data_IF_375360493423
#
_entry.id   IF_375360493423
#
_cell.length_a   1.000
_cell.length_b   1.000
_cell.length_c   1.000
_cell.angle_alpha   90.00
_cell.angle_beta   90.00
_cell.angle_gamma   90.00
#
_symmetry.space_group_name_H-M   'P 1'
#
loop_
_entity.id
_entity.type
_entity.pdbx_description
1 polymer ?
#
# COMPACT_ATOMS: atom_id res chain seq x y z
N UNK A 1 29.38 -38.61 6.02
CA UNK A 1 28.01 -38.64 5.04
C UNK A 1 27.34 -36.85 5.23
N UNK A 2 27.49 -36.20 4.00
CA UNK A 2 27.12 -34.90 3.92
C UNK A 2 25.68 -34.89 3.59
N UNK A 3 24.96 -34.20 4.27
CA UNK A 3 23.47 -34.07 3.79
C UNK A 3 23.48 -32.58 2.79
N UNK A 4 23.42 -32.96 1.19
CA UNK A 4 22.86 -31.94 0.86
C UNK A 4 21.44 -31.58 0.79
N UNK A 5 21.12 -30.50 1.18
CA UNK A 5 19.78 -29.58 1.15
C UNK A 5 19.62 -29.03 -0.15
N UNK A 6 18.91 -30.26 -0.84
CA UNK A 6 18.02 -29.52 -1.73
C UNK A 6 17.30 -28.45 -1.65
N UNK A 7 17.29 -27.26 -1.70
CA UNK A 7 16.69 -26.23 -2.26
C UNK A 7 16.06 -26.53 -3.26
N UNK A 8 14.48 -26.77 -3.15
CA UNK A 8 13.73 -26.69 -4.49
C UNK A 8 13.42 -25.46 -4.93
N UNK A 9 13.58 -25.05 -5.32
CA UNK A 9 13.29 -23.75 -6.63
C UNK A 9 11.70 -24.02 -6.97
N UNK A 10 11.09 -23.42 -6.29
CA UNK A 10 9.75 -23.32 -6.70
C UNK A 10 9.68 -22.41 -7.73
N UNK A 11 9.89 -22.86 -8.43
CA UNK A 11 10.07 -21.93 -10.36
C UNK A 11 8.34 -21.45 -10.08
N UNK A 12 7.73 -20.49 -9.19
CA UNK A 12 6.48 -20.03 -9.76
C UNK A 12 6.12 -19.92 -11.37
N UNK A 13 4.41 -19.53 -11.75
CA UNK A 13 4.39 -19.56 -13.06
C UNK A 13 5.26 -18.14 -13.55
N UNK A 14 5.96 -18.12 -14.74
CA UNK A 14 6.16 -16.48 -15.45
C UNK A 14 5.19 -15.88 -16.06
N UNK A 15 5.00 -14.78 -14.89
CA UNK A 15 4.40 -13.87 -15.55
C UNK A 15 4.67 -12.42 -16.81
N UNK A 16 4.26 -13.29 -17.50
CA UNK A 16 4.92 -12.34 -18.79
C UNK A 16 3.58 -11.16 -19.14
N UNK A 17 4.39 -10.18 -18.17
CA UNK A 17 3.25 -8.92 -18.88
C UNK A 17 3.87 -7.91 -18.46
N UNK A 18 4.31 -6.79 -18.79
CA UNK A 18 4.91 -4.90 -17.42
C UNK A 18 3.51 -4.75 -17.65
N UNK A 19 3.84 -4.19 -16.32
CA UNK A 19 2.28 -3.59 -15.66
C UNK A 19 2.05 -2.51 -16.44
N UNK A 20 2.47 -1.84 -17.56
CA UNK A 20 1.70 -0.71 -18.06
C UNK A 20 0.60 -0.48 -19.10
N UNK A 21 0.30 -1.57 -19.55
CA UNK A 21 -0.59 -1.45 -21.01
C UNK A 21 -2.06 -1.12 -20.83
N UNK A 22 -2.22 -1.28 -20.14
CA UNK A 22 -4.09 -1.57 -20.11
C UNK A 22 -4.41 -0.05 -19.15
N UNK A 23 -3.72 0.39 -18.12
CA UNK A 23 -3.63 1.30 -17.38
C UNK A 23 -3.06 2.54 -17.80
N UNK A 24 -1.60 2.44 -18.61
CA UNK A 24 -1.83 3.63 -19.58
C UNK A 24 -2.58 3.59 -21.08
N UNK A 25 -3.23 2.69 -21.67
CA UNK A 25 -4.57 3.17 -22.41
C UNK A 25 -5.27 3.71 -22.14
N UNK A 26 -6.06 3.53 -20.87
CA UNK A 26 -6.95 4.24 -20.56
C UNK A 26 -6.49 5.45 -19.88
N UNK A 27 -5.69 5.93 -19.36
CA UNK A 27 -4.92 7.00 -18.81
C UNK A 27 -4.87 7.74 -20.01
N UNK A 28 -4.01 7.12 -21.06
CA UNK A 28 -3.20 8.24 -22.71
C UNK A 28 -4.88 8.77 -23.13
N UNK A 29 -6.25 8.37 -22.61
CA UNK A 29 -7.13 9.29 -23.26
C UNK A 29 -7.66 10.29 -22.17
N UNK A 30 -6.79 10.52 -21.09
CA UNK A 30 -7.57 11.67 -20.17
C UNK A 30 -6.93 12.36 -20.68
N UNK A 31 -7.51 13.80 -20.93
CA UNK A 31 -7.29 15.19 -21.64
C UNK A 31 -6.66 16.15 -20.65
N UNK A 32 -5.28 16.41 -21.35
CA UNK A 32 -4.22 17.00 -20.47
C UNK A 32 -4.84 18.20 -19.86
N UNK A 33 -4.52 18.47 -18.36
CA UNK A 33 -5.07 19.16 -17.29
C UNK A 33 -5.12 20.53 -18.21
N UNK A 34 -5.82 21.24 -18.05
CA UNK A 34 -6.10 22.91 -17.77
C UNK A 34 -5.34 23.61 -16.82
N UNK A 35 -5.33 22.73 -15.17
CA UNK A 35 -4.81 23.11 -14.37
C UNK A 35 -3.66 24.03 -14.04
N UNK A 36 -3.58 24.79 -13.17
CA UNK A 36 -2.26 25.21 -12.77
C UNK A 36 -1.84 24.36 -11.82
N UNK A 37 -0.49 24.15 -11.27
CA UNK A 37 -0.29 23.37 -10.16
C UNK A 37 -0.69 23.82 -8.94
N UNK A 38 -1.01 24.93 -8.67
CA UNK A 38 -1.59 25.60 -7.19
C UNK A 38 -3.10 25.17 -7.22
N UNK A 39 -3.96 25.00 -8.52
CA UNK A 39 -5.54 24.98 -8.72
C UNK A 39 -5.30 23.19 -8.37
N UNK A 40 -4.74 22.49 -8.94
CA UNK A 40 -4.44 21.04 -8.44
C UNK A 40 -4.34 21.14 -6.76
N UNK A 41 -3.18 21.32 -6.67
CA UNK A 41 -2.69 21.41 -5.01
C UNK A 41 -3.80 21.80 -4.21
N UNK A 42 -4.37 22.79 -4.80
CA UNK A 42 -5.52 23.25 -3.81
C UNK A 42 -6.55 22.62 -3.45
N UNK A 43 -7.05 21.68 -4.84
CA UNK A 43 -8.24 20.62 -5.02
C UNK A 43 -7.62 19.39 -3.73
N UNK A 44 -6.51 19.20 -3.83
CA UNK A 44 -6.04 18.16 -2.78
C UNK A 44 -6.04 18.27 -1.87
N UNK A 45 -5.34 19.64 -1.15
CA UNK A 45 -5.99 20.24 0.01
C UNK A 45 -7.56 19.94 0.25
N UNK A 46 -8.49 20.54 -0.76
CA UNK A 46 -9.88 20.67 -0.36
C UNK A 46 -10.59 19.45 -0.05
N UNK A 47 -10.01 18.05 -1.21
CA UNK A 47 -10.83 17.12 -0.68
C UNK A 47 -9.83 16.62 0.79
N UNK A 48 -8.62 16.87 1.44
CA UNK A 48 -8.03 16.07 2.87
C UNK A 48 -9.20 17.31 3.99
N UNK A 49 -9.94 18.53 3.53
CA UNK A 49 -10.57 18.75 4.78
C UNK A 49 -11.99 18.28 4.63
N UNK A 50 -12.97 18.08 2.99
CA UNK A 50 -13.89 16.92 2.96
C UNK A 50 -13.36 15.82 3.43
N UNK A 51 -12.44 14.86 3.35
CA UNK A 51 -12.57 13.74 4.14
C UNK A 51 -11.90 13.73 5.76
N UNK A 52 -11.66 15.11 6.40
CA UNK A 52 -11.53 15.10 7.81
C UNK A 52 -13.26 15.48 8.27
N UNK A 53 -14.08 15.48 7.42
CA UNK A 53 -15.28 16.22 7.97
C UNK A 53 -16.39 14.64 8.10
N UNK A 54 -15.92 13.98 6.49
CA UNK A 54 -16.93 13.03 6.11
C UNK A 54 -16.37 11.64 6.67
N UNK A 55 -15.04 11.59 6.79
CA UNK A 55 -14.55 10.33 7.02
C UNK A 55 -12.90 10.59 7.60
N UNK A 56 -13.25 11.12 9.15
CA UNK A 56 -12.32 11.09 9.71
C UNK A 56 -11.28 10.22 9.88
N UNK A 57 -11.20 9.39 10.28
CA UNK A 57 -10.32 8.35 10.21
C UNK A 57 -9.49 8.26 8.69
N UNK A 58 -9.59 8.01 7.60
CA UNK A 58 -9.26 8.24 6.74
C UNK A 58 -8.23 10.19 6.61
N UNK A 59 -9.35 10.69 6.31
CA UNK A 59 -8.74 12.72 6.50
C UNK A 59 -7.54 12.52 7.35
N UNK A 60 -7.68 12.00 8.73
CA UNK A 60 -6.47 12.28 9.76
C UNK A 60 -5.04 11.81 8.93
N UNK A 61 -5.01 10.65 8.49
CA UNK A 61 -4.37 9.52 8.01
C UNK A 61 -3.38 10.47 6.56
N UNK A 62 -4.63 10.99 5.69
CA UNK A 62 -4.50 11.47 4.52
C UNK A 62 -3.55 12.96 4.84
N UNK A 63 -3.97 13.63 5.76
CA UNK A 63 -2.86 14.56 6.50
C UNK A 63 -1.65 14.55 6.56
N UNK A 64 -1.03 13.26 6.80
CA UNK A 64 0.23 13.06 7.15
C UNK A 64 1.01 13.15 5.99
N UNK A 65 0.25 12.90 5.03
CA UNK A 65 1.01 12.17 3.27
C UNK A 65 1.24 13.42 2.86
N UNK A 66 2.81 13.99 2.35
CA UNK A 66 3.38 14.95 1.93
C UNK A 66 2.70 14.55 0.40
N UNK A 67 2.27 16.53 -0.16
CA UNK A 67 2.10 16.44 -1.84
C UNK A 67 3.65 16.33 -2.27
N UNK A 68 3.23 15.17 -3.56
CA UNK A 68 4.46 15.61 -4.46
C UNK A 68 3.91 14.80 -5.76
N UNK A 69 4.26 15.93 -6.71
CA UNK A 69 3.61 15.91 -8.23
C UNK A 69 4.40 14.60 -9.03
N UNK A 70 4.26 13.79 -9.44
CA UNK A 70 4.92 12.28 -10.07
C UNK A 70 4.58 11.94 -11.72
N UNK A 71 3.93 13.42 -12.80
CA UNK A 71 3.54 13.44 -13.24
C UNK A 71 4.06 12.86 -14.72
N UNK A 72 5.39 12.27 -14.53
CA UNK A 72 6.71 12.35 -15.48
C UNK A 72 6.57 11.07 -15.89
N UNK A 73 6.00 10.08 -14.16
CA UNK A 73 6.50 8.75 -14.59
C UNK A 73 5.38 7.96 -13.49
N UNK A 74 4.72 8.41 -12.88
CA UNK A 74 3.64 8.32 -11.89
C UNK A 74 2.01 8.25 -13.14
N UNK A 75 1.26 7.18 -13.63
CA UNK A 75 0.48 7.66 -14.86
C UNK A 75 -1.06 7.66 -13.64
N UNK A 76 -1.17 7.65 -12.37
CA UNK A 76 -2.60 8.04 -11.29
C UNK A 76 -1.83 8.38 -10.45
N UNK A 77 -2.22 7.60 -9.29
CA UNK A 77 -1.19 7.79 -8.01
C UNK A 77 -0.73 7.11 -7.23
N UNK A 78 0.48 7.18 -6.13
CA UNK A 78 0.73 6.01 -5.75
C UNK A 78 1.62 6.73 -4.11
N UNK A 79 1.57 6.28 -3.21
CA UNK A 79 1.97 6.43 -1.79
C UNK A 79 3.70 5.29 -1.48
N UNK A 80 4.42 5.90 -0.71
CA UNK A 80 5.24 5.29 0.04
C UNK A 80 5.09 5.67 1.66
N UNK A 81 4.35 6.25 1.59
CA UNK A 81 3.80 6.15 3.67
C UNK A 81 4.06 7.13 4.20
N UNK A 82 5.17 7.99 3.35
CA UNK A 82 5.30 9.58 3.41
C UNK A 82 4.90 10.33 2.29
N UNK A 83 4.87 10.03 0.92
CA UNK A 83 4.68 10.90 0.08
C UNK A 83 3.15 9.95 -0.79
N UNK A 84 2.41 11.41 -0.84
CA UNK A 84 1.34 10.70 -1.97
C UNK A 84 1.74 11.35 -3.31
N UNK A 85 2.25 10.73 -4.12
CA UNK A 85 2.63 10.59 -5.48
C UNK A 85 0.95 10.99 -6.38
N UNK A 86 1.10 12.06 -7.12
CA UNK A 86 0.02 12.43 -8.16
C UNK A 86 0.20 12.62 -9.85
N UNK A 87 -0.23 12.40 -10.07
CA UNK A 87 -0.53 12.90 -11.79
C UNK A 87 -1.43 14.37 -11.98
N UNK A 88 -1.45 14.78 -12.96
CA UNK A 88 -1.81 16.08 -12.47
C UNK A 88 -3.19 16.00 -13.39
N UNK A 89 -2.83 15.77 -14.37
CA UNK A 89 -4.06 15.10 -15.57
C UNK A 89 -5.16 14.11 -14.62
N UNK A 90 -4.69 13.14 -14.48
CA UNK A 90 -5.57 12.30 -13.59
C UNK A 90 -6.56 12.80 -12.78
N UNK A 91 -5.79 13.78 -11.52
CA UNK A 91 -6.29 14.74 -10.74
C UNK A 91 -7.32 15.41 -11.21
N UNK A 92 -7.20 15.88 -12.09
CA UNK A 92 -7.89 16.86 -12.74
C UNK A 92 -8.99 16.76 -13.13
N UNK A 93 -9.02 15.13 -13.65
CA UNK A 93 -10.16 14.17 -14.43
C UNK A 93 -11.29 14.01 -13.21
N UNK A 94 -10.93 13.64 -11.99
CA UNK A 94 -11.21 13.33 -11.34
C UNK A 94 -12.50 14.13 -10.17
N UNK A 95 -13.86 13.40 -9.54
CA UNK A 95 -14.50 14.77 -9.22
C UNK A 95 -14.02 14.07 -7.31
N UNK A 96 -14.54 15.28 -6.83
CA UNK A 96 -14.27 15.47 -5.09
C UNK A 96 -14.21 13.91 -4.44
N UNK A 97 -15.80 13.66 -5.12
CA UNK A 97 -16.01 12.38 -4.24
C UNK A 97 -14.50 11.14 -4.58
N UNK A 98 -14.81 10.92 -6.23
CA UNK A 98 -13.78 9.65 -6.80
C UNK A 98 -12.29 10.08 -6.18
N UNK A 99 -11.64 11.87 -5.21
CA UNK A 99 -10.62 11.98 -4.87
C UNK A 99 -10.70 11.21 -3.71
N UNK A 100 -11.73 11.49 -2.93
CA UNK A 100 -11.94 10.99 -1.25
C UNK A 100 -11.36 9.37 -1.49
N UNK A 101 -12.04 8.77 -2.67
CA UNK A 101 -11.94 7.46 -3.08
C UNK A 101 -10.46 6.92 -2.77
N UNK A 102 -10.19 7.75 -3.64
CA UNK A 102 -8.26 7.66 -4.32
C UNK A 102 -7.86 7.97 -3.30
N UNK A 103 -7.57 9.06 -2.12
CA UNK A 103 -7.23 9.21 -0.83
C UNK A 103 -7.01 7.79 0.20
N UNK A 104 -8.50 7.36 0.09
CA UNK A 104 -9.10 6.09 0.86
C UNK A 104 -8.11 5.05 0.46
N UNK A 105 -7.73 4.70 -0.91
CA UNK A 105 -7.19 4.21 -1.38
C UNK A 105 -5.66 3.70 -1.09
N UNK A 106 -4.63 5.09 -1.24
CA UNK A 106 -3.67 5.21 -0.42
C UNK A 106 -3.41 4.90 0.76
N UNK A 107 -4.34 5.60 1.26
CA UNK A 107 -4.16 5.62 2.76
C UNK A 107 -4.26 4.08 3.28
N UNK A 108 -5.53 3.12 2.75
CA UNK A 108 -5.21 1.86 3.34
C UNK A 108 -4.03 1.38 2.84
N UNK A 109 -3.45 1.49 1.60
CA UNK A 109 -2.07 0.55 1.73
C UNK A 109 -1.20 0.96 2.18
N UNK A 110 -0.98 1.90 3.00
CA UNK A 110 -0.10 2.37 4.30
C UNK A 110 -0.45 1.67 5.69
N UNK A 111 -2.40 1.81 5.79
CA UNK A 111 -2.54 1.24 6.99
C UNK A 111 -2.60 -0.30 7.18
N UNK A 112 -2.63 -0.79 6.14
CA UNK A 112 -2.81 -2.37 5.87
C UNK A 112 -1.02 -2.90 5.87
N UNK A 113 -0.18 -1.64 6.05
CA UNK A 113 1.74 -2.02 5.18
C UNK A 113 1.69 -3.07 4.24
N UNK A 114 0.90 -3.07 3.24
CA UNK A 114 0.64 -3.62 2.02
C UNK A 114 2.73 -3.78 1.40
N UNK A 115 3.34 -2.97 1.64
CA UNK A 115 4.60 -2.38 1.16
C UNK A 115 5.82 -3.58 2.06
N UNK A 116 5.78 -3.75 3.45
CA UNK A 116 6.20 -4.46 4.35
C UNK A 116 5.80 -6.43 4.81
N UNK A 117 4.79 -6.51 3.97
CA UNK A 117 3.84 -7.63 3.86
C UNK A 117 4.37 -8.90 2.50
N UNK A 118 4.51 -7.74 1.78
CA UNK A 118 4.52 -8.77 0.27
C UNK A 118 5.67 -10.11 0.45
N UNK A 119 6.65 -10.04 1.56
CA UNK A 119 7.74 -11.17 1.82
C UNK A 119 8.23 -11.28 0.17
N UNK A 120 8.17 -13.21 0.02
CA UNK A 120 9.00 -13.51 -1.43
C UNK A 120 7.62 -13.98 -2.10
N UNK A 121 6.15 -13.19 -1.95
CA UNK A 121 5.33 -13.41 -3.33
C UNK A 121 5.66 -12.11 -4.35
N UNK A 122 4.89 -13.05 -5.62
CA UNK A 122 5.37 -12.31 -6.70
C UNK A 122 4.46 -10.65 -6.49
N UNK A 123 5.64 -9.67 -6.97
CA UNK A 123 4.74 -8.45 -6.94
C UNK A 123 3.61 -8.06 -7.51
N UNK A 124 3.49 -8.27 -8.40
CA UNK A 124 1.92 -7.98 -9.38
C UNK A 124 1.00 -8.32 -8.78
N UNK A 125 1.32 -9.99 -8.54
CA UNK A 125 -0.26 -10.25 -8.54
C UNK A 125 -0.32 -10.00 -6.92
N UNK A 126 0.58 -9.64 -5.56
CA UNK A 126 0.12 -9.32 -4.34
C UNK A 126 -0.18 -8.17 -4.60
N UNK A 127 0.03 -7.30 -5.76
CA UNK A 127 -0.91 -5.80 -5.91
C UNK A 127 -1.92 -6.04 -6.19
N UNK A 128 -2.35 -6.66 -7.06
CA UNK A 128 -3.68 -7.23 -7.62
C UNK A 128 -4.58 -7.38 -6.50
N UNK A 129 -4.26 -8.38 -5.51
CA UNK A 129 -4.52 -9.05 -4.51
C UNK A 129 -4.90 -7.67 -3.61
N UNK A 130 -4.23 -7.02 -2.95
CA UNK A 130 -4.24 -5.72 -2.00
C UNK A 130 -5.49 -5.06 -2.94
N UNK A 131 -5.24 -4.14 -4.19
CA UNK A 131 -6.34 -3.53 -4.46
C UNK A 131 -7.61 -4.40 -4.30
N UNK A 132 -8.09 -5.82 -4.89
CA UNK A 132 -9.15 -5.76 -4.17
C UNK A 132 -9.70 -5.87 -3.05
N UNK A 133 -9.16 -6.02 -2.09
CA UNK A 133 -9.17 -5.60 -0.64
C UNK A 133 -9.61 -4.26 -0.34
N UNK A 134 -8.80 -3.14 -0.86
CA UNK A 134 -8.91 -2.10 -0.61
C UNK A 134 -9.76 -1.62 -1.16
N UNK A 135 -10.04 -1.59 -2.53
CA UNK A 135 -11.62 -1.35 -3.26
C UNK A 135 -12.73 -1.70 -2.59
N UNK A 136 -12.84 -3.46 -2.09
CA UNK A 136 -13.57 -3.70 -1.07
C UNK A 136 -13.96 -3.08 -0.09
N UNK A 137 -13.08 -2.89 0.95
CA UNK A 137 -13.45 -1.85 2.45
C UNK A 137 -13.79 -0.28 2.14
N UNK A 138 -12.87 0.12 1.05
CA UNK A 138 -13.76 1.62 0.63
C UNK A 138 -14.81 1.71 0.27
N UNK A 139 -15.58 0.97 -0.59
CA UNK A 139 -16.82 0.72 -0.93
C UNK A 139 -18.14 0.29 0.06
N UNK A 140 -17.49 -0.72 1.02
CA UNK A 140 -18.22 -1.22 2.55
C UNK A 140 -18.25 0.01 2.95
N UNK A 141 -17.40 0.76 3.06
CA UNK A 141 -17.58 1.77 4.41
C UNK A 141 -17.92 3.24 3.72
N UNK A 142 -18.15 3.08 2.65
CA UNK A 142 -18.54 4.30 1.92
C UNK A 142 -17.91 5.13 1.39
N UNK A 143 -16.38 4.94 1.57
CA UNK A 143 -15.10 5.99 1.63
C UNK A 143 -15.40 6.74 0.25
N UNK A 144 -16.04 7.60 0.09
CA UNK A 144 -15.56 8.88 -1.57
C UNK A 144 -17.47 8.05 -2.60
N UNK A 145 -16.26 8.01 -3.61
CA UNK A 145 -17.26 7.43 -4.82
C UNK A 145 -16.52 6.60 -5.46
N UNK A 146 -16.77 5.30 -6.08
CA UNK A 146 -15.40 4.39 -6.86
C UNK A 146 -15.46 5.38 -8.14
N UNK A 147 -14.10 5.39 -8.32
CA UNK A 147 -13.94 5.84 -9.92
C UNK A 147 -14.03 4.62 -10.79
N UNK A 148 -14.67 5.38 -12.01
CA UNK A 148 -15.16 4.64 -13.11
C UNK A 148 -14.73 5.35 -14.25
N UNK A 149 -13.59 6.15 -14.17
CA UNK A 149 -12.83 6.71 -14.90
C UNK A 149 -11.83 5.73 -15.60
N UNK A 150 -11.40 4.98 -14.77
CA UNK A 150 -10.67 3.49 -15.43
C UNK A 150 -11.31 2.63 -14.39
N UNK A 151 -11.21 1.23 -14.93
CA UNK A 151 -11.41 0.53 -14.36
C UNK A 151 -10.50 -0.40 -13.18
N UNK A 152 -11.44 -0.65 -12.49
CA UNK A 152 -11.02 -0.44 -10.86
C UNK A 152 -11.18 -2.19 -10.18
N UNK A 153 -10.32 -2.82 -10.00
CA UNK A 153 -10.13 -4.16 -9.32
C UNK A 153 -11.28 -4.50 -8.48
N UNK A 154 -12.72 -4.92 -8.15
CA UNK A 154 -13.51 -5.18 -7.43
C UNK A 154 -14.33 -6.28 -7.93
N UNK A 155 -13.89 -7.25 -6.60
CA UNK A 155 -15.49 -8.48 -6.73
C UNK A 155 -15.86 -8.41 -5.37
N UNK A 156 -16.91 -8.91 -5.23
CA UNK A 156 -17.58 -9.01 -4.13
C UNK A 156 -17.05 -10.64 -3.74
N UNK A 157 -16.77 -11.12 -4.33
CA UNK A 157 -15.88 -12.58 -3.71
C UNK A 157 -14.92 -12.39 -2.55
N UNK A 158 -13.92 -11.22 -2.43
CA UNK A 158 -12.77 -10.91 -1.73
C UNK A 158 -13.84 -10.47 -0.26
N UNK A 159 -14.93 -10.10 -0.38
CA UNK A 159 -15.74 -9.58 1.02
C UNK A 159 -15.25 -10.03 2.00
N UNK A 160 -14.42 -8.91 3.38
CA UNK A 160 -14.13 -9.47 4.15
C UNK A 160 -12.80 -11.08 4.41
N UNK A 161 -11.92 -10.68 2.78
CA UNK A 161 -10.71 -11.61 3.08
C UNK A 161 -9.64 -10.79 2.90
N UNK A 162 -8.35 -10.92 3.70
CA UNK A 162 -6.89 -10.99 3.85
C UNK A 162 -6.61 -10.25 1.78
N UNK A 163 -5.37 -10.07 1.98
CA UNK A 163 -4.58 -9.69 0.61
C UNK A 163 -3.91 -10.95 0.84
N UNK A 164 -3.70 -11.50 2.03
CA UNK A 164 -3.06 -13.41 1.51
C UNK A 164 -3.81 -14.27 1.08
N UNK A 165 -5.48 -14.35 1.33
CA UNK A 165 -6.18 -14.71 1.18
C UNK A 165 -6.50 -15.01 -0.24
N UNK A 166 -6.92 -13.29 -0.66
CA UNK A 166 -7.19 -12.95 -1.99
C UNK A 166 -6.09 -13.55 -2.83
N UNK A 167 -4.55 -13.01 -2.56
CA UNK A 167 -3.31 -13.60 -3.37
C UNK A 167 -3.57 -14.82 -3.40
N UNK A 168 -3.85 -16.08 -2.33
CA UNK A 168 -3.48 -17.24 -2.58
C UNK A 168 -4.26 -17.87 -3.46
N UNK A 169 -5.98 -17.58 -3.70
CA UNK A 169 -6.71 -17.57 -4.75
C UNK A 169 -6.18 -17.25 -6.15
N UNK A 170 -5.74 -16.21 -5.76
CA UNK A 170 -5.68 -15.50 -7.55
C UNK A 170 -4.62 -16.65 -8.33
N UNK A 171 -3.15 -16.87 -7.06
CA UNK A 171 -2.15 -17.40 -7.51
C UNK A 171 -2.62 -19.01 -8.22
N UNK A 172 -3.91 -19.61 -7.23
CA UNK A 172 -4.00 -21.14 -7.58
C UNK A 172 -5.22 -20.98 -8.63
N UNK A 173 -5.74 -20.19 -9.06
CA UNK A 173 -6.36 -19.61 -10.28
C UNK A 173 -5.07 -19.37 -11.46
N UNK A 174 -4.21 -19.20 -11.44
CA UNK A 174 -3.37 -18.97 -12.22
C UNK A 174 -3.18 -20.56 -12.44
N UNK A 175 -2.22 -21.37 -11.65
CA UNK A 175 -1.80 -22.52 -11.73
C UNK A 175 -2.64 -23.23 -12.34
N UNK A 176 -4.37 -23.63 -11.85
CA UNK A 176 -5.14 -24.48 -12.48
C UNK A 176 -5.51 -24.53 -13.81
N UNK A 177 -6.16 -22.96 -13.70
CA UNK A 177 -6.28 -22.43 -15.66
C UNK A 177 -5.74 -22.17 -16.22
N UNK A 178 -4.88 -22.16 -15.95
CA UNK A 178 -3.87 -21.62 -17.21
C UNK A 178 -3.91 -20.22 -17.76
N UNK A 179 -4.51 -19.58 -16.99
CA UNK A 179 -4.90 -17.85 -16.54
C UNK A 179 -3.83 -17.05 -16.54
N UNK A 180 -3.23 -16.40 -17.39
CA UNK A 180 -2.21 -15.09 -17.46
C UNK A 180 -3.10 -14.09 -16.87
N UNK A 181 -3.21 -13.85 -15.73
CA UNK A 181 -3.56 -12.46 -15.12
C UNK A 181 -3.01 -11.44 -15.69
N UNK A 182 -4.09 -11.37 -17.06
CA UNK A 182 -3.96 -9.28 -17.66
C UNK A 182 -3.92 -8.58 -16.33
N UNK A 183 -3.22 -7.75 -16.20
CA UNK A 183 -3.14 -6.88 -15.31
C UNK A 183 -4.93 -5.70 -15.87
N UNK A 184 -5.58 -6.45 -14.73
CA UNK A 184 -6.84 -5.45 -14.37
C UNK A 184 -6.15 -3.99 -14.24
N UNK A 185 -6.29 -2.75 -13.94
CA UNK A 185 -6.09 -1.50 -14.27
C UNK A 185 -5.77 -1.35 -12.49
N UNK A 186 -4.48 -1.69 -11.95
CA UNK A 186 -4.36 -1.11 -10.90
C UNK A 186 -4.40 0.13 -10.70
N UNK A 187 -4.92 0.82 -9.61
CA UNK A 187 -5.38 1.96 -9.61
C UNK A 187 -4.49 3.05 -9.17
N UNK A 188 -3.22 2.42 -8.52
CA UNK A 188 -1.90 3.22 -8.70
C UNK A 188 -0.86 1.80 -8.79
N UNK A 189 0.26 3.25 -9.07
CA UNK A 189 1.71 2.49 -9.36
C UNK A 189 2.61 2.16 -7.95
N UNK A 190 2.05 0.66 -7.46
CA UNK A 190 2.32 0.36 -5.91
C UNK A 190 4.31 0.26 -6.12
N UNK A 191 4.42 1.01 -5.31
CA UNK A 191 6.18 0.91 -4.97
C UNK A 191 6.47 0.32 -4.07
N UNK A 192 7.28 -0.63 -4.82
CA UNK A 192 7.85 -1.75 -4.03
C UNK A 192 9.23 -0.49 -3.24
N UNK A 193 9.38 -0.59 -1.67
CA UNK A 193 10.40 -0.30 -0.84
C UNK A 193 11.53 -1.02 -0.35
N UNK A 194 11.38 -2.14 -1.37
CA UNK A 194 12.51 -3.23 -1.47
C UNK A 194 13.84 -2.85 -2.79
N UNK A 195 13.63 -2.32 -3.87
CA UNK A 195 13.84 -2.28 -5.10
C UNK A 195 14.95 -1.37 -4.95
N UNK A 196 15.98 -1.41 -4.60
CA UNK A 196 17.12 -0.55 -4.31
C UNK A 196 18.89 -1.43 -4.31
N UNK A 197 18.53 -2.59 -4.75
CA UNK A 197 19.84 -3.29 -5.15
C UNK A 197 20.48 -2.90 -6.90
N UNK A 198 20.41 -1.85 -6.96
CA UNK A 198 21.29 -1.35 -8.01
C UNK A 198 22.28 -0.89 -7.71
N UNK A 199 23.74 -1.59 -8.17
CA UNK A 199 24.67 -1.60 -7.19
C UNK A 199 25.94 -0.08 -8.36
N UNK A 200 25.55 0.36 -7.08
CA UNK A 200 25.56 2.14 -7.70
C UNK A 200 25.64 3.19 -6.14
N UNK A 201 26.56 2.46 -5.30
CA UNK A 201 26.40 3.35 -4.09
C UNK A 201 27.21 4.30 -4.49
N UNK A 202 26.17 5.52 -4.56
CA UNK A 202 26.51 7.01 -3.97
C UNK A 202 25.61 7.55 -2.58
N UNK A 203 26.90 7.75 -1.77
CA UNK A 203 26.77 7.81 -0.64
C UNK A 203 25.57 9.07 -0.12
N UNK A 204 24.95 8.51 1.17
CA UNK A 204 23.86 9.76 1.61
C UNK A 204 23.58 11.03 0.96
N UNK A 205 22.79 10.87 0.67
CA UNK A 205 22.02 12.13 -0.31
C UNK A 205 20.79 12.81 0.67
N UNK A 206 21.16 14.09 1.13
CA UNK A 206 20.32 14.68 1.81
C UNK A 206 19.00 14.79 0.81
N UNK A 207 18.00 14.51 1.76
CA UNK A 207 16.66 14.89 1.58
C UNK A 207 16.37 16.05 0.81
N UNK A 208 17.09 16.84 0.82
CA UNK A 208 16.58 17.99 0.05
C UNK A 208 17.09 18.50 -1.59
N UNK A 209 17.91 17.22 -1.90
CA UNK A 209 18.40 17.20 -3.22
C UNK A 209 16.87 17.18 -4.21
N UNK A 210 16.74 18.19 -4.61
CA UNK A 210 16.17 18.54 -6.13
C UNK A 210 17.15 18.07 -6.98
N UNK A 211 17.53 16.98 -7.10
CA UNK A 211 18.39 16.08 -8.12
C UNK A 211 16.72 15.42 -8.78
N UNK A 212 17.09 16.17 -10.12
CA UNK A 212 16.20 15.19 -11.70
C UNK A 212 15.83 13.83 -11.35
N UNK A 213 16.04 13.17 -10.72
CA UNK A 213 15.75 11.62 -10.25
C UNK A 213 14.74 11.57 -10.76
N UNK A 214 13.93 10.77 -12.32
CA UNK A 214 12.48 10.68 -12.60
C UNK A 214 12.49 9.32 -11.73
N UNK A 215 11.61 9.28 -11.04
CA UNK A 215 11.07 8.11 -10.00
C UNK A 215 10.58 8.33 -8.34
N UNK A 216 10.57 7.38 -7.41
CA UNK A 216 9.67 7.52 -6.32
C UNK A 216 10.96 7.89 -5.40
N UNK A 217 10.84 8.57 -3.90
CA UNK A 217 12.29 8.75 -3.25
C UNK A 217 12.49 7.42 -2.78
N UNK A 218 13.77 7.09 -2.66
CA UNK A 218 14.79 5.97 -1.94
C UNK A 218 14.95 6.15 -0.65
N UNK A 219 14.86 5.62 0.37
CA UNK A 219 14.89 5.18 2.00
C UNK A 219 15.72 4.11 2.09
N UNK A 220 16.49 4.28 3.09
CA UNK A 220 17.36 3.44 4.22
C UNK A 220 16.40 2.70 4.85
N UNK A 221 16.76 1.32 5.60
CA UNK A 221 15.95 0.30 6.20
C UNK A 221 15.40 1.26 7.44
N UNK A 222 16.45 1.94 7.99
CA UNK A 222 15.90 2.64 9.15
C UNK A 222 14.73 3.69 8.56
N UNK A 223 14.72 4.26 7.49
CA UNK A 223 13.93 5.38 7.38
C UNK A 223 12.82 4.58 7.06
N UNK A 224 12.63 3.62 6.43
CA UNK A 224 11.79 2.83 6.19
C UNK A 224 10.78 2.39 7.32
N UNK A 225 11.62 1.50 8.03
CA UNK A 225 10.87 1.36 9.42
C UNK A 225 10.14 2.70 10.20
N UNK A 226 11.04 4.00 10.36
CA UNK A 226 10.67 4.65 10.93
C UNK A 226 9.33 5.18 10.16
N UNK A 227 8.65 5.51 8.98
CA UNK A 227 8.16 5.63 8.65
C UNK A 227 6.86 4.90 8.43
N UNK A 228 6.72 3.68 8.65
CA UNK A 228 6.19 2.62 9.13
C UNK A 228 5.40 2.58 10.64
N UNK A 229 6.19 2.19 11.54
CA UNK A 229 5.79 2.73 12.85
C UNK A 229 5.11 3.97 13.06
N UNK A 230 5.52 4.97 12.10
CA UNK A 230 5.28 6.66 12.63
C UNK A 230 3.42 6.40 11.70
N UNK A 231 3.27 6.18 10.96
CA UNK A 231 2.25 5.66 10.17
C UNK A 231 0.95 4.35 10.95
N UNK A 232 2.18 3.59 11.57
CA UNK A 232 1.34 2.53 12.81
C UNK A 232 0.81 3.34 13.59
N UNK A 233 1.46 3.88 14.49
CA UNK A 233 1.10 5.59 14.98
C UNK A 233 -0.33 5.81 15.24
N UNK A 234 0.12 6.77 14.02
CA UNK A 234 -1.06 7.75 13.59
C UNK A 234 -2.54 6.59 13.28
N UNK A 235 -2.25 5.25 12.86
CA UNK A 235 -3.30 4.88 12.54
C UNK A 235 -4.14 4.49 13.62
N UNK A 236 -3.33 3.80 14.73
CA UNK A 236 -3.84 3.91 16.07
C UNK A 236 -4.68 4.99 16.95
N UNK A 237 -4.31 6.40 17.21
CA UNK A 237 -4.70 7.69 16.95
C UNK A 237 -5.89 7.84 16.24
N UNK A 238 -5.98 8.14 14.58
CA UNK A 238 -6.93 8.22 14.08
C UNK A 238 -8.01 7.54 13.97
N UNK A 239 -8.15 6.04 14.56
CA UNK A 239 -8.91 5.26 15.11
C UNK A 239 -9.86 5.27 16.62
N UNK A 240 -8.91 6.17 17.00
CA UNK A 240 -8.98 6.41 18.28
C UNK A 240 -10.10 7.19 18.23
N UNK A 241 -9.53 8.55 18.03
CA UNK A 241 -10.42 9.95 16.71
C UNK A 241 -11.83 9.96 16.42
N UNK A 242 -11.79 9.13 15.90
CA UNK A 242 -12.72 8.53 14.66
C UNK A 242 -13.95 7.72 15.32
N UNK A 243 -13.60 6.85 16.84
CA UNK A 243 -14.34 5.83 17.49
C UNK A 243 -14.86 4.55 16.50
N UNK A 244 -14.73 3.32 17.14
CA UNK A 244 -15.09 1.99 17.08
C UNK A 244 -16.36 2.05 15.55
N UNK A 245 -16.99 2.58 16.08
CA UNK A 245 -18.51 2.64 14.89
C UNK A 245 -18.14 2.83 13.66
N UNK A 246 -16.96 3.96 13.34
CA UNK A 246 -17.25 4.67 12.15
C UNK A 246 -16.07 3.78 11.41
N UNK A 247 -15.48 2.92 11.59
CA UNK A 247 -14.43 2.15 10.87
C UNK A 247 -14.70 1.15 10.27
N UNK A 248 -14.44 0.51 8.60
CA UNK A 248 -14.35 -0.21 8.32
C UNK A 248 -14.48 -1.80 9.11
N UNK A 249 -14.71 -2.73 8.17
CA UNK A 249 -14.88 -3.81 9.14
C UNK A 249 -13.52 -4.89 9.20
N UNK A 250 -12.63 -4.61 7.81
CA UNK A 250 -11.30 -4.89 8.17
C UNK A 250 -10.20 -3.89 9.08
N UNK A 251 -10.19 -2.94 8.62
CA UNK A 251 -9.48 -1.50 9.41
C UNK A 251 -10.08 -1.94 11.48
N UNK A 252 -11.31 -2.03 11.09
CA UNK A 252 -11.29 -2.07 12.74
C UNK A 252 -11.01 -3.16 13.33
N UNK A 253 -10.39 -4.62 12.79
CA UNK A 253 -9.90 -5.64 13.54
C UNK A 253 -8.47 -5.69 13.30
N UNK A 254 -7.89 -4.91 12.45
CA UNK A 254 -6.50 -4.37 12.41
C UNK A 254 -5.95 -3.59 13.26
N UNK A 255 -6.91 -2.69 13.79
CA UNK A 255 -6.34 -1.51 14.75
C UNK A 255 -6.79 -2.20 16.09
N UNK A 256 -7.60 -3.45 16.21
CA UNK A 256 -7.80 -4.11 17.56
C UNK A 256 -6.34 -5.04 17.58
N UNK A 257 -6.40 -5.98 16.63
CA UNK A 257 -4.67 -6.22 16.90
C UNK A 257 -3.72 -5.96 17.06
N UNK A 258 -3.32 -4.71 16.51
CA UNK A 258 -2.49 -3.46 16.83
C UNK A 258 -2.32 -3.13 18.20
N UNK A 259 -3.77 -2.58 18.76
CA UNK A 259 -3.98 -2.20 20.33
C UNK A 259 -3.19 -3.37 21.01
N UNK A 260 -4.14 -4.58 20.75
CA UNK A 260 -4.07 -5.89 21.33
C UNK A 260 -3.34 -6.94 20.64
N UNK A 261 -2.16 -7.10 20.81
CA UNK A 261 -1.08 -8.03 19.83
C UNK A 261 -1.34 -9.36 20.77
N UNK A 262 -1.82 -10.33 20.07
CA UNK A 262 -2.18 -11.41 20.78
C UNK A 262 -0.89 -11.81 20.11
N UNK A 263 0.37 -12.03 21.36
CA UNK A 263 1.62 -12.77 21.94
C UNK A 263 1.35 -14.40 21.54
N UNK A 264 1.55 -14.85 20.24
CA UNK A 264 2.09 -15.99 19.89
C UNK A 264 3.08 -16.45 21.16
N UNK A 265 2.06 -18.10 21.59
CA UNK A 265 3.56 -18.91 22.72
C UNK A 265 4.37 -19.02 22.23
N UNK A 266 4.46 -19.34 20.60
CA UNK A 266 5.57 -19.41 19.95
C UNK A 266 7.13 -18.58 19.68
N UNK A 267 6.31 -17.14 19.95
CA UNK A 267 7.68 -16.09 20.07
C UNK A 267 7.62 -15.85 22.01
N UNK A 268 6.95 -16.24 22.51
CA UNK A 268 7.04 -16.45 24.34
C UNK A 268 8.13 -17.25 24.54
N UNK A 269 7.82 -18.82 23.82
CA UNK A 269 8.70 -19.58 24.43
C UNK A 269 9.52 -19.36 24.23
N UNK A 270 10.70 -18.75 23.38
CA UNK A 270 12.16 -19.04 23.16
C UNK A 270 12.47 -17.85 24.08
N UNK A 271 11.86 -16.43 24.34
CA UNK A 271 11.90 -15.54 25.06
C UNK A 271 12.12 -16.23 26.59
N UNK A 272 11.02 -16.90 27.00
CA UNK A 272 11.28 -17.18 28.27
C UNK A 272 11.94 -18.19 28.63
N UNK A 273 12.22 -19.43 27.88
CA UNK A 273 13.69 -20.33 27.48
C UNK A 273 14.90 -19.71 27.82
N UNK A 274 15.63 -18.18 26.88
CA UNK A 274 16.21 -17.78 26.80
C UNK A 274 16.82 -17.14 28.27
N UNK A 275 15.75 -16.42 29.27
CA UNK A 275 15.31 -15.44 30.37
C UNK A 275 15.67 -16.46 31.31
N UNK A 276 14.93 -18.06 31.23
CA UNK A 276 15.47 -19.29 32.34
C UNK A 276 16.97 -19.41 32.36
N UNK A 277 17.32 -19.73 30.86
CA UNK A 277 19.10 -19.84 30.65
C UNK A 277 19.81 -19.14 31.70
N UNK A 278 19.26 -17.98 30.98
CA UNK A 278 19.85 -16.58 31.55
C UNK A 278 20.67 -16.83 33.14
N UNK A 279 19.61 -17.02 33.79
CA UNK A 279 19.43 -17.35 34.92
C UNK A 279 20.33 -17.94 35.79
N UNK A 280 19.78 -19.21 35.10
CA UNK A 280 20.98 -20.61 36.12
C UNK A 280 22.73 -20.63 35.76
N UNK A 281 22.67 -19.97 34.77
CA UNK A 281 24.54 -19.12 34.43
C UNK A 281 24.65 -18.17 35.65
N UNK A 282 23.82 -17.28 36.79
CA UNK A 282 24.61 -16.45 37.47
C UNK A 282 24.72 -17.05 38.82
N UNK A 283 24.63 -18.35 38.93
CA UNK A 283 25.13 -19.31 40.35
C UNK A 283 26.58 -20.01 40.29
N UNK A 284 27.75 -18.89 39.96
CA UNK A 284 29.22 -19.51 40.78
C UNK A 284 30.17 -18.64 40.75
#
# INVERSE_FOLDING_TARGET
MSFKTDTLEVKGPKITGTPSDTAHKAIASIPVSTLTDKEVEDRLISTRINMLLQCPFYGNLACRLEFKDASEWCPTAATDGKYFYYNKDFISALTIPNLVFLWGHEVEHCVYDHFGRRGDRNPMLWNIANDYVVNMDLVEGNVGEKITLVEILFDYKYRSWTSEEVYADLFKQMEEEGKDFQEGTTLDVHLDMEDGEDEGAGQGGDANANDGTKGPVRYTEEEKRNIKEAFKNATIQAARSAGAGNLPGGIKRLVDDMINPQLSWKELLPQQIQSVMRSDYTFN
#
